data_IF_260043281902
#
_entry.id   IF_260043281902
#
_cell.length_a   1.000
_cell.length_b   1.000
_cell.length_c   1.000
_cell.angle_alpha   90.00
_cell.angle_beta   90.00
_cell.angle_gamma   90.00
#
_symmetry.space_group_name_H-M   'P 1'
#
loop_
_entity.id
_entity.type
_entity.pdbx_description
1 polymer ?
#
# COMPACT_ATOMS: atom_id res chain seq x y z
N UNK A 1 60.76 19.40 -7.42
CA UNK A 1 59.72 19.16 -6.22
C UNK A 1 58.11 19.53 -7.08
N UNK A 2 58.10 17.73 -7.62
CA UNK A 2 56.73 17.49 -7.99
C UNK A 2 55.63 17.29 -6.58
N UNK A 3 54.56 17.78 -6.39
CA UNK A 3 53.78 17.74 -5.41
C UNK A 3 52.62 16.39 -6.19
N UNK A 4 52.63 14.84 -6.12
CA UNK A 4 51.71 14.03 -6.43
C UNK A 4 49.84 14.52 -5.53
N UNK A 5 49.21 15.14 -6.15
CA UNK A 5 48.03 14.96 -5.44
C UNK A 5 47.57 13.82 -5.77
N UNK A 6 46.75 13.02 -4.77
CA UNK A 6 46.22 11.40 -4.65
C UNK A 6 44.44 11.98 -4.32
N UNK A 7 44.30 11.62 -6.00
CA UNK A 7 42.46 12.05 -5.53
C UNK A 7 41.95 10.69 -5.24
N UNK A 8 41.73 10.62 -4.22
CA UNK A 8 40.45 9.73 -3.46
C UNK A 8 39.17 9.51 -3.95
N UNK A 9 38.98 8.47 -5.18
CA UNK A 9 37.53 8.52 -5.50
C UNK A 9 36.76 7.35 -4.58
N UNK A 10 36.12 8.26 -3.50
CA UNK A 10 34.78 7.85 -2.96
C UNK A 10 33.64 7.08 -3.39
N UNK A 11 33.94 5.84 -3.74
CA UNK A 11 33.03 5.34 -4.33
C UNK A 11 31.71 5.35 -3.62
N UNK A 12 30.88 6.18 -3.59
CA UNK A 12 29.39 6.07 -3.44
C UNK A 12 28.30 4.62 -4.06
N UNK A 13 28.58 4.00 -3.25
CA UNK A 13 27.38 2.64 -3.77
C UNK A 13 26.05 3.49 -3.38
N UNK A 14 25.45 3.27 -4.22
CA UNK A 14 24.05 3.80 -4.27
C UNK A 14 23.14 1.65 -4.49
N UNK A 15 22.74 2.07 -2.92
CA UNK A 15 22.31 0.58 -2.57
C UNK A 15 21.23 0.66 -2.88
N UNK A 16 20.97 0.25 -4.36
CA UNK A 16 19.72 0.02 -5.11
C UNK A 16 18.96 -0.95 -4.04
N UNK A 17 17.54 -0.30 -3.54
CA UNK A 17 16.76 -0.78 -2.47
C UNK A 17 16.28 -1.92 -3.03
N UNK A 18 16.72 -3.03 -2.80
CA UNK A 18 16.69 -4.76 -3.21
C UNK A 18 14.89 -4.60 -3.63
N UNK A 19 14.82 -5.41 -4.44
CA UNK A 19 13.46 -5.68 -5.48
C UNK A 19 13.18 -6.82 -4.33
N UNK A 20 11.69 -6.93 -4.21
CA UNK A 20 11.08 -8.19 -3.68
C UNK A 20 11.81 -9.40 -4.61
N UNK A 21 12.38 -9.91 -4.27
CA UNK A 21 12.58 -11.49 -5.12
C UNK A 21 11.85 -12.70 -4.86
N UNK A 22 11.55 -13.10 -5.73
CA UNK A 22 10.78 -14.49 -6.06
C UNK A 22 11.28 -15.32 -4.84
N UNK A 23 12.30 -15.47 -3.98
CA UNK A 23 12.39 -16.31 -2.43
C UNK A 23 12.02 -15.12 -1.75
N UNK A 24 11.97 -14.08 -1.51
CA UNK A 24 11.13 -13.52 -0.57
C UNK A 24 9.51 -13.21 -0.49
N UNK A 25 9.33 -13.52 -1.53
CA UNK A 25 7.90 -13.48 -1.43
C UNK A 25 6.70 -15.28 -0.81
N UNK A 26 7.27 -16.21 -0.39
CA UNK A 26 6.76 -16.58 0.35
C UNK A 26 6.43 -16.53 1.46
N UNK A 27 7.11 -15.36 2.15
CA UNK A 27 6.79 -14.84 3.96
C UNK A 27 6.14 -13.09 3.53
N UNK A 28 5.05 -13.62 3.63
CA UNK A 28 3.95 -12.35 3.93
C UNK A 28 3.04 -12.41 4.86
N UNK A 29 2.46 -11.58 5.27
CA UNK A 29 0.98 -11.53 5.76
C UNK A 29 0.44 -10.40 4.99
N UNK A 30 -1.10 -10.81 5.30
CA UNK A 30 -2.44 -10.15 4.13
C UNK A 30 -3.13 -8.83 5.36
N UNK A 31 -4.08 -8.65 4.86
CA UNK A 31 -5.02 -7.73 5.63
C UNK A 31 -5.73 -8.87 6.43
N UNK A 32 -6.03 -7.92 7.75
CA UNK A 32 -6.69 -8.77 8.98
C UNK A 32 -8.19 -8.33 8.90
N UNK A 33 -8.28 -7.31 7.84
CA UNK A 33 -9.47 -6.67 8.23
C UNK A 33 -9.80 -5.37 6.77
N UNK A 34 -10.71 -5.53 6.01
CA UNK A 34 -11.21 -4.85 4.62
C UNK A 34 -12.54 -4.32 4.89
N UNK A 35 -12.92 -2.85 4.49
CA UNK A 35 -13.25 -2.34 4.80
C UNK A 35 -13.44 -1.38 3.57
N UNK A 36 -14.98 -0.70 3.01
CA UNK A 36 -15.28 0.07 1.96
C UNK A 36 -15.85 1.48 3.01
N UNK A 37 -15.13 2.22 1.85
CA UNK A 37 -15.16 3.83 2.61
C UNK A 37 -15.73 4.59 1.56
N UNK A 38 -16.76 5.23 1.49
CA UNK A 38 -17.81 6.33 0.71
C UNK A 38 -17.46 7.62 1.09
N UNK A 39 -16.99 8.31 0.06
CA UNK A 39 -16.30 9.57 0.02
C UNK A 39 -17.35 10.87 0.09
N UNK A 40 -18.12 10.55 -0.32
CA UNK A 40 -19.30 11.12 -0.46
C UNK A 40 -20.02 11.66 0.94
N UNK A 41 -20.38 10.51 1.74
CA UNK A 41 -20.83 10.81 3.26
C UNK A 41 -20.55 9.83 4.31
N UNK A 42 -18.92 9.70 4.11
CA UNK A 42 -18.07 8.72 5.01
C UNK A 42 -18.51 7.88 5.62
N UNK A 43 -18.58 6.97 5.33
CA UNK A 43 -19.40 5.86 5.78
C UNK A 43 -18.25 4.77 5.29
N UNK A 44 -18.47 3.54 6.57
CA UNK A 44 -17.14 2.75 5.63
C UNK A 44 -18.27 1.09 6.43
N UNK A 45 -18.60 0.40 5.40
CA UNK A 45 -18.93 -0.87 5.72
C UNK A 45 -18.10 -1.98 5.62
N UNK A 46 -17.66 -2.75 6.48
CA UNK A 46 -17.00 -4.19 6.28
C UNK A 46 -17.22 -5.07 4.90
N UNK A 47 -16.13 -5.16 4.24
CA UNK A 47 -16.04 -5.78 2.82
C UNK A 47 -15.12 -7.26 2.20
N UNK A 48 -15.42 -7.81 1.79
CA UNK A 48 -14.42 -9.35 1.59
C UNK A 48 -13.92 -9.24 0.18
N UNK A 49 -13.91 -7.79 0.17
CA UNK A 49 -13.38 -7.23 -1.39
C UNK A 49 -12.52 -5.72 -1.39
N UNK A 50 -11.42 -5.83 -1.69
CA UNK A 50 -11.01 -4.29 -2.22
C UNK A 50 -11.79 -3.99 -3.26
N UNK A 51 -12.20 -2.68 -3.62
CA UNK A 51 -13.30 -1.99 -4.22
C UNK A 51 -13.15 -0.95 -4.04
N UNK A 52 -12.48 -0.28 -4.78
CA UNK A 52 -12.14 1.19 -5.62
C UNK A 52 -12.76 1.50 -6.60
N UNK A 53 -13.74 2.64 -6.51
CA UNK A 53 -14.38 3.46 -7.65
C UNK A 53 -14.25 4.21 -7.56
N UNK A 54 -14.29 5.18 -8.91
CA UNK A 54 -13.98 6.54 -8.99
C UNK A 54 -14.59 7.23 -10.13
N UNK A 55 -15.55 8.06 -10.52
CA UNK A 55 -16.11 8.45 -11.49
C UNK A 55 -17.05 9.92 -11.34
N UNK A 56 -16.57 10.80 -12.37
CA UNK A 56 -17.61 11.44 -12.18
C UNK A 56 -19.32 11.48 -12.36
N UNK A 57 -19.39 10.56 -12.43
CA UNK A 57 -21.11 9.83 -12.51
C UNK A 57 -21.71 9.76 -11.19
N UNK A 58 -20.28 9.13 -10.12
CA UNK A 58 -20.48 9.34 -8.71
C UNK A 58 -20.72 9.92 -8.43
N UNK A 59 -21.43 11.80 -8.65
CA UNK A 59 -21.36 12.58 -8.04
C UNK A 59 -20.70 13.22 -6.66
N UNK A 60 -19.48 12.49 -6.74
CA UNK A 60 -18.70 12.41 -5.10
C UNK A 60 -19.17 11.37 -4.19
N UNK A 61 -19.77 10.63 -4.72
CA UNK A 61 -20.38 9.16 -3.93
C UNK A 61 -19.04 8.10 -4.23
N UNK A 62 -17.73 8.55 -4.57
CA UNK A 62 -16.77 7.77 -4.63
C UNK A 62 -16.21 6.78 -3.69
N UNK A 63 -15.75 5.62 -3.69
CA UNK A 63 -15.37 4.82 -2.71
C UNK A 63 -13.88 4.31 -2.92
N UNK A 64 -13.43 3.92 -1.73
CA UNK A 64 -12.00 3.75 -1.45
C UNK A 64 -11.69 2.92 -0.45
N UNK A 65 -11.06 2.01 -0.63
CA UNK A 65 -10.53 0.79 0.66
C UNK A 65 -9.95 1.11 1.20
N UNK A 66 -10.47 0.58 2.63
CA UNK A 66 -9.33 0.78 3.83
C UNK A 66 -9.18 -1.30 4.39
N UNK A 67 -7.51 -1.20 4.79
CA UNK A 67 -7.26 -2.26 5.16
C UNK A 67 -6.94 -2.11 6.14
N UNK A 68 -6.47 -3.14 7.25
CA UNK A 68 -6.02 -3.24 8.17
C UNK A 68 -5.05 -4.22 8.41
N UNK A 69 -3.82 -4.41 9.10
CA UNK A 69 -2.80 -5.41 8.88
C UNK A 69 -2.44 -5.38 10.44
N UNK A 70 -1.78 -6.83 11.30
CA UNK A 70 -1.33 -7.17 11.97
C UNK A 70 0.16 -7.75 11.80
N UNK A 71 0.92 -7.15 12.69
CA UNK A 71 2.07 -7.34 12.26
C UNK A 71 2.59 -8.59 12.81
N UNK A 72 2.74 -9.92 12.68
CA UNK A 72 2.79 -11.24 13.27
C UNK A 72 4.38 -11.33 13.65
N UNK A 73 4.65 -12.12 14.87
CA UNK A 73 5.68 -12.50 15.38
C UNK A 73 6.41 -12.72 14.85
N UNK A 74 6.46 -13.31 13.25
CA UNK A 74 7.47 -13.87 12.71
C UNK A 74 8.48 -12.69 11.93
N UNK A 75 7.62 -11.87 11.63
CA UNK A 75 8.44 -10.38 11.22
C UNK A 75 9.08 -9.60 12.23
N UNK A 76 9.19 -10.09 13.30
CA UNK A 76 10.41 -9.48 14.67
C UNK A 76 11.60 -9.14 13.85
N UNK A 77 12.47 -8.32 14.12
CA UNK A 77 13.39 -7.82 13.44
C UNK A 77 13.87 -8.01 12.12
N UNK A 78 12.92 -8.08 11.40
CA UNK A 78 12.79 -8.53 9.52
C UNK A 78 12.60 -6.89 8.85
N UNK A 79 13.33 -7.06 7.87
CA UNK A 79 12.78 -6.17 6.58
C UNK A 79 11.51 -5.97 6.26
N UNK A 80 10.11 -5.10 5.70
CA UNK A 80 9.35 -5.29 5.60
C UNK A 80 9.26 -4.52 4.13
N UNK A 81 8.29 -4.76 3.36
CA UNK A 81 8.32 -4.11 2.08
C UNK A 81 6.70 -4.36 1.46
N UNK A 82 5.82 -3.68 1.12
CA UNK A 82 4.77 -3.85 0.57
C UNK A 82 5.09 -4.55 -0.85
N UNK A 83 4.09 -5.10 -1.41
CA UNK A 83 3.50 -5.76 -2.82
C UNK A 83 2.12 -5.86 -3.20
N UNK A 84 1.49 -4.78 -4.13
CA UNK A 84 -0.08 -5.90 -4.43
C UNK A 84 0.43 -6.77 -5.72
N UNK A 85 -0.43 -8.14 -5.85
CA UNK A 85 -0.32 -8.99 -6.36
C UNK A 85 -1.53 -8.63 -7.13
N UNK A 86 -1.52 -8.78 -8.41
CA UNK A 86 -2.79 -8.64 -9.01
C UNK A 86 -2.82 -10.43 -9.82
N UNK A 87 -4.15 -11.00 -9.17
CA UNK A 87 -5.01 -11.72 -9.43
C UNK A 87 -6.33 -11.38 -9.59
N UNK A 88 -6.40 -10.16 -10.82
CA UNK A 88 -7.63 -8.97 -10.79
C UNK A 88 -9.21 -9.96 -10.58
N UNK A 89 -10.39 -9.60 -10.19
CA UNK A 89 -11.25 -9.94 -10.44
C UNK A 89 -11.89 -8.60 -11.49
N UNK A 90 -11.05 -7.72 -11.66
CA UNK A 90 -11.66 -6.29 -12.12
C UNK A 90 -10.59 -5.55 -12.37
N UNK A 91 -10.23 -4.41 -13.24
CA UNK A 91 -10.07 -3.29 -13.55
C UNK A 91 -10.12 -2.74 -14.63
N UNK A 92 -10.57 -1.39 -14.52
CA UNK A 92 -10.55 -0.78 -15.67
C UNK A 92 -10.19 1.02 -15.63
N UNK A 93 -11.10 2.20 -16.20
CA UNK A 93 -10.06 3.39 -16.18
C UNK A 93 -8.55 3.44 -16.19
N UNK A 94 -8.33 4.17 -15.66
CA UNK A 94 -6.91 4.23 -14.98
C UNK A 94 -6.00 3.03 -14.84
N UNK A 95 -6.67 2.46 -14.20
CA UNK A 95 -5.75 1.19 -13.10
C UNK A 95 -4.69 1.40 -12.28
N UNK A 96 -4.93 2.48 -11.50
CA UNK A 96 -3.94 3.37 -10.53
C UNK A 96 -4.22 3.45 -9.13
N UNK A 97 -3.77 2.93 -8.46
CA UNK A 97 -3.90 3.37 -7.16
C UNK A 97 -3.09 3.92 -6.06
N UNK A 98 -3.34 5.08 -5.32
CA UNK A 98 -3.04 5.78 -4.84
C UNK A 98 -2.81 4.78 -3.05
N UNK A 99 -1.96 4.72 -2.50
CA UNK A 99 -1.63 4.11 -1.12
C UNK A 99 -1.71 4.75 -0.59
N UNK A 100 -2.43 4.99 0.70
CA UNK A 100 -2.16 6.10 2.15
C UNK A 100 -1.58 5.02 3.22
N UNK A 101 -1.11 5.61 4.72
CA UNK A 101 -1.82 4.77 5.47
C UNK A 101 -2.66 5.90 5.96
N UNK A 102 -2.97 4.95 6.98
CA UNK A 102 -4.31 5.70 7.85
C UNK A 102 -3.89 6.19 9.78
N UNK A 103 -3.83 7.39 9.70
CA UNK A 103 -4.30 7.92 11.23
C UNK A 103 -4.76 6.82 12.31
N UNK A 104 -5.88 5.72 11.85
CA UNK A 104 -6.50 5.04 12.67
C UNK A 104 -6.73 4.07 11.68
N UNK A 105 -6.90 2.93 12.23
CA UNK A 105 -7.62 1.30 11.38
C UNK A 105 -9.28 1.75 11.75
N UNK A 106 -9.79 1.26 10.25
CA UNK A 106 -11.44 1.46 10.65
C UNK A 106 -11.84 0.64 11.58
N UNK A 107 -12.87 0.88 12.24
CA UNK A 107 -14.02 0.45 13.20
C UNK A 107 -14.11 -0.95 12.72
N UNK A 108 -14.33 -1.86 13.52
CA UNK A 108 -14.87 -3.43 13.27
C UNK A 108 -15.95 -3.86 12.60
N UNK A 109 -16.90 -3.05 13.07
CA UNK A 109 -18.18 -2.84 12.44
C UNK A 109 -18.67 -2.25 11.31
N UNK A 110 -17.84 -1.33 11.07
CA UNK A 110 -17.96 -0.15 10.25
C UNK A 110 -18.36 1.42 10.92
N UNK A 111 -18.80 2.10 9.88
CA UNK A 111 -19.35 3.84 11.22
C UNK A 111 -20.63 4.16 9.98
N UNK A 112 -21.39 4.82 10.56
CA UNK A 112 -22.33 5.46 9.25
C UNK A 112 -21.41 6.64 8.94
N UNK A 113 -20.62 7.12 9.49
CA UNK A 113 -19.76 8.33 9.09
C UNK A 113 -18.15 8.23 10.06
N UNK A 114 -17.17 8.38 9.38
CA UNK A 114 -15.68 8.67 9.66
C UNK A 114 -15.49 10.27 10.31
N UNK A 115 -15.41 10.30 11.40
CA UNK A 115 -14.89 11.66 11.97
C UNK A 115 -13.89 12.30 10.80
N UNK A 116 -14.20 14.11 11.25
CA UNK A 116 -12.86 14.41 10.11
C UNK A 116 -11.66 14.01 9.20
N UNK A 117 -12.19 14.07 8.19
CA UNK A 117 -10.83 14.17 7.04
C UNK A 117 -10.72 12.85 6.87
N UNK A 118 -11.36 12.15 6.91
CA UNK A 118 -10.90 10.26 6.31
C UNK A 118 -9.83 9.61 6.61
N UNK A 119 -9.52 10.02 7.94
CA UNK A 119 -8.18 9.70 8.61
C UNK A 119 -7.17 9.09 7.60
N UNK A 120 -6.79 9.99 6.26
CA UNK A 120 -5.65 9.07 5.91
C UNK A 120 -4.42 10.38 6.41
N UNK A 121 -3.70 9.03 6.60
CA UNK A 121 -1.98 9.63 6.51
C UNK A 121 -1.09 9.51 5.34
N UNK A 122 -0.07 9.36 5.67
CA UNK A 122 1.10 9.63 4.53
C UNK A 122 0.88 9.03 3.33
N UNK A 123 0.79 9.71 2.29
CA UNK A 123 1.16 9.08 1.13
C UNK A 123 2.34 8.13 0.23
N UNK A 124 1.47 7.21 0.49
CA UNK A 124 3.47 5.82 0.40
C UNK A 124 3.55 6.05 -1.32
N UNK A 125 2.37 5.82 -2.26
CA UNK A 125 2.73 6.08 -3.33
C UNK A 125 1.74 5.52 -4.49
N UNK A 126 2.52 5.56 -5.82
CA UNK A 126 1.31 4.72 -6.84
C UNK A 126 1.40 3.88 -7.34
N UNK A 127 0.58 3.21 -7.45
CA UNK A 127 0.82 1.09 -7.84
C UNK A 127 0.05 1.46 -9.41
N UNK A 128 0.64 0.52 -10.46
CA UNK A 128 -0.16 0.53 -11.73
C UNK A 128 -0.75 -1.10 -11.89
N UNK A 129 -1.93 -0.78 -11.53
CA UNK A 129 -2.93 -2.02 -11.71
C UNK A 129 -2.33 -3.42 -12.90
N UNK A 130 -1.91 -4.43 -12.88
CA UNK A 130 -1.56 -5.53 -14.12
C UNK A 130 -2.64 -6.60 -14.02
N UNK A 131 -2.89 -7.08 -14.74
CA UNK A 131 -3.40 -8.33 -14.93
C UNK A 131 -2.98 -9.54 -14.36
N UNK A 132 -1.78 -9.37 -14.27
CA UNK A 132 -0.80 -10.87 -13.50
C UNK A 132 0.50 -10.22 -13.33
N UNK A 133 0.81 -10.93 -11.91
CA UNK A 133 2.02 -10.14 -11.00
C UNK A 133 1.86 -9.51 -10.22
N UNK A 134 3.47 -9.13 -9.77
CA UNK A 134 3.38 -8.11 -8.21
C UNK A 134 2.92 -5.98 -9.16
N UNK A 135 2.13 -5.68 -8.80
CA UNK A 135 1.77 -4.29 -9.27
C UNK A 135 2.80 -3.58 -9.14
N UNK A 136 4.06 -2.98 -10.40
CA UNK A 136 4.77 -1.44 -10.11
C UNK A 136 4.41 -0.86 -9.37
N UNK A 137 5.40 0.31 -8.67
CA UNK A 137 5.57 1.20 -8.33
C UNK A 137 5.63 2.07 -9.58
N UNK A 138 4.43 2.95 -10.01
CA UNK A 138 4.92 4.27 -10.47
C UNK A 138 5.23 5.45 -10.54
N UNK A 139 4.86 6.05 -9.05
CA UNK A 139 5.74 6.87 -8.26
C UNK A 139 6.21 6.38 -6.45
N UNK A 140 7.08 6.74 -5.78
CA UNK A 140 7.07 6.75 -4.47
C UNK A 140 6.93 8.08 -3.86
N UNK A 141 6.16 7.93 -3.00
CA UNK A 141 6.49 9.42 -1.95
C UNK A 141 6.99 9.39 -1.11
N UNK A 142 7.13 8.18 0.02
CA UNK A 142 7.51 8.00 1.22
C UNK A 142 8.72 6.65 0.19
N UNK A 143 9.71 6.19 1.51
CA UNK A 143 10.42 5.03 1.36
C UNK A 143 9.28 3.89 2.54
N UNK A 144 9.09 4.07 3.36
CA UNK A 144 8.18 3.29 3.95
C UNK A 144 7.62 2.23 3.06
N UNK A 145 7.71 1.22 3.76
CA UNK A 145 7.27 -0.10 2.33
C UNK A 145 6.96 -0.32 0.97
N UNK A 146 7.32 0.84 0.72
CA UNK A 146 7.87 1.44 -0.97
C UNK A 146 9.08 0.94 -1.49
N UNK A 147 9.67 0.39 -0.20
CA UNK A 147 11.30 -0.25 -0.26
C UNK A 147 11.08 -1.04 1.01
N UNK A 148 12.43 -1.91 1.40
CA UNK A 148 12.61 -2.96 2.30
C UNK A 148 12.96 -1.46 3.66
N UNK A 149 11.70 -1.69 4.49
CA UNK A 149 12.02 -0.80 5.83
C UNK A 149 12.05 -2.01 6.64
N UNK A 150 12.49 -1.50 8.12
CA UNK A 150 12.38 -2.18 9.39
C UNK A 150 10.94 -2.56 9.50
N UNK A 151 10.68 -3.78 9.75
CA UNK A 151 9.18 -4.17 9.98
C UNK A 151 8.64 -3.48 11.70
N UNK A 152 7.36 -2.93 11.60
CA UNK A 152 6.81 -3.01 13.20
C UNK A 152 7.03 -3.75 14.28
N UNK A 153 6.89 -3.71 15.44
CA UNK A 153 6.63 -5.05 16.63
C UNK A 153 5.81 -5.67 16.08
N UNK A 154 5.86 -6.77 16.40
CA UNK A 154 4.16 -7.96 16.58
C UNK A 154 3.59 -7.04 17.46
N UNK A 155 2.44 -7.19 16.95
CA UNK A 155 0.87 -6.60 17.37
C UNK A 155 0.45 -5.18 17.15
N UNK A 156 1.82 -4.67 16.65
CA UNK A 156 0.99 -3.93 15.86
C UNK A 156 -0.15 -3.38 14.88
N UNK A 157 -1.12 -3.05 15.14
CA UNK A 157 -2.18 -2.73 14.04
C UNK A 157 -2.09 -1.46 13.63
N UNK A 158 -2.03 -1.43 11.91
CA UNK A 158 -1.73 -0.34 11.25
C UNK A 158 -2.96 -0.84 10.17
N UNK A 159 -3.56 0.63 9.93
CA UNK A 159 -4.18 1.21 8.57
C UNK A 159 -3.81 1.50 7.49
N UNK A 160 -4.34 1.28 6.10
CA UNK A 160 -4.23 1.76 5.12
C UNK A 160 -5.14 1.96 4.04
N UNK A 161 -4.74 2.98 3.31
CA UNK A 161 -5.70 3.58 2.13
C UNK A 161 -5.85 3.67 0.82
N UNK A 162 -6.67 2.77 0.23
CA UNK A 162 -6.18 2.77 -1.36
C UNK A 162 -7.30 3.31 -2.29
N UNK A 163 -6.71 4.53 -2.71
CA UNK A 163 -7.50 5.76 -3.67
C UNK A 163 -7.24 5.56 -5.35
N UNK A 164 -8.67 5.68 -5.91
CA UNK A 164 -8.44 5.87 -7.65
C UNK A 164 -7.85 6.75 -8.11
N UNK A 165 -7.22 6.70 -8.83
CA UNK A 165 -6.61 7.84 -9.64
C UNK A 165 -7.13 8.24 -10.59
N UNK A 166 -6.98 9.26 -11.34
CA UNK A 166 -7.84 10.52 -11.87
C UNK A 166 -9.09 10.11 -11.85
N UNK A 167 -9.76 10.43 -13.58
CA UNK A 167 -11.04 11.04 -13.29
C UNK A 167 -11.49 9.79 -13.05
N UNK A 168 -11.78 8.17 -14.05
CA UNK A 168 -12.17 7.45 -13.87
C UNK A 168 -11.42 6.07 -13.30
N UNK A 169 -12.00 5.21 -12.78
CA UNK A 169 -11.26 4.26 -12.35
C UNK A 169 -11.84 3.51 -11.57
N UNK A 170 -11.85 2.06 -12.10
CA UNK A 170 -12.22 1.40 -11.22
C UNK A 170 -11.56 -0.24 -10.89
N UNK A 171 -11.61 -0.92 -9.54
CA UNK A 171 -10.11 -1.85 -9.30
C UNK A 171 -11.17 -2.46 -8.54
N UNK A 172 -10.80 -3.56 -8.97
CA UNK A 172 -11.13 -4.87 -7.59
C UNK A 172 -11.03 -5.92 -7.16
N UNK A 173 -10.17 -6.79 -6.11
CA UNK A 173 -9.69 -7.63 -6.14
C UNK A 173 -9.79 -8.48 -4.76
N UNK A 174 -9.39 -9.27 -4.51
CA UNK A 174 -9.17 -10.20 -3.36
C UNK A 174 -8.17 -9.09 -2.14
N UNK A 175 -8.82 -9.41 -0.41
CA UNK A 175 -7.46 -8.31 0.06
C UNK A 175 -6.41 -9.38 0.33
N UNK A 176 -6.43 -10.74 0.42
CA UNK A 176 -4.97 -11.50 0.73
C UNK A 176 -4.22 -11.28 -0.85
N UNK A 177 -4.20 -10.42 -1.62
CA UNK A 177 -3.51 -9.54 -2.63
C UNK A 177 -2.65 -8.64 -2.09
N UNK A 178 -3.10 -7.50 -1.47
CA UNK A 178 -2.53 -6.68 -0.62
C UNK A 178 -1.56 -6.96 0.12
N UNK A 179 -0.08 -7.60 0.21
CA UNK A 179 0.45 -8.63 1.00
C UNK A 179 1.58 -7.08 1.83
N UNK A 180 1.92 -7.57 2.65
CA UNK A 180 3.67 -6.96 3.45
C UNK A 180 4.34 -8.11 3.54
N UNK A 181 5.84 -8.25 2.90
CA UNK A 181 6.77 -9.11 2.69
C UNK A 181 7.75 -8.83 3.75
N UNK A 182 7.71 -10.17 4.27
CA UNK A 182 9.22 -9.72 5.71
C UNK A 182 10.16 -10.46 5.19
N UNK A 183 11.33 -10.13 5.34
CA UNK A 183 12.46 -11.22 5.53
C UNK A 183 13.85 -10.30 6.27
N UNK A 184 14.81 -11.10 6.30
CA UNK A 184 15.83 -11.06 7.01
C UNK A 184 16.85 -9.76 5.81
#
# INVERSE_FOLDING_TARGET
MLLQLAFTVVSATCALGSAINTRQMALRFSPSATFQYNVGNGAIYPSDYVYVSKSPESKGNDNTTLLTVVYPEASRGKKCQLGLFSELIHAEGSKQLDLFTSLKPAPAGGASGWPPGNQRGTHLGRLSIVAEGLAPWVAKYSTYLTEATPCKPPGTVEGFELVGVGERDYVSFYPARFRIYYFS
#
